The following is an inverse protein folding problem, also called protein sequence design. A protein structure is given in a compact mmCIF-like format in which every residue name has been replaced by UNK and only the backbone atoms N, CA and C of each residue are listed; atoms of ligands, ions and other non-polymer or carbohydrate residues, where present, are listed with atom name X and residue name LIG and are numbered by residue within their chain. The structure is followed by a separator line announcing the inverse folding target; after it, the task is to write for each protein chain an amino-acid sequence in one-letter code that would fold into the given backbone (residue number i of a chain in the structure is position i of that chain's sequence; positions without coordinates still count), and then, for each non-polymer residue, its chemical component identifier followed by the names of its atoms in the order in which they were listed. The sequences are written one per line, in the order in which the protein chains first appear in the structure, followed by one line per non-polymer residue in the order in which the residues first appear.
data_IF_930713864923
#
_entry.id   IF_930713864923
#
_cell.length_a   1.000
_cell.length_b   1.000
_cell.length_c   1.000
_cell.angle_alpha   90.00
_cell.angle_beta   90.00
_cell.angle_gamma   90.00
#
_symmetry.space_group_name_H-M   'P 1'
#
loop_
_entity.id
_entity.type
_entity.pdbx_description
1 polymer ?
#
# COMPACT_ATOMS: atom_id res chain seq x y z
N UNK A 1 46.33 25.45 66.78
CA UNK A 1 45.10 26.21 66.52
C UNK A 1 43.99 25.96 65.95
N UNK A 2 42.62 26.15 65.93
CA UNK A 2 41.43 25.79 65.19
C UNK A 2 41.04 25.19 63.96
N UNK A 3 40.63 24.01 63.63
CA UNK A 3 39.07 23.65 63.31
C UNK A 3 39.46 23.97 61.62
N UNK A 4 38.45 23.37 60.88
CA UNK A 4 37.47 22.46 60.68
C UNK A 4 37.47 21.59 59.82
N UNK A 5 37.04 20.30 59.56
CA UNK A 5 35.46 19.84 59.35
C UNK A 5 35.05 20.37 57.98
N UNK A 6 34.06 18.48 57.63
CA UNK A 6 33.69 18.59 56.57
C UNK A 6 34.32 18.77 54.93
N UNK A 7 34.09 17.02 54.42
CA UNK A 7 33.06 16.82 53.59
C UNK A 7 32.93 15.08 53.05
N UNK A 8 32.44 14.19 53.69
CA UNK A 8 32.26 13.05 53.33
C UNK A 8 31.40 12.53 52.16
N UNK A 9 31.61 11.53 51.33
CA UNK A 9 30.58 11.12 50.69
C UNK A 9 30.50 11.63 49.13
N UNK A 10 31.09 11.19 47.82
CA UNK A 10 30.70 10.78 46.78
C UNK A 10 30.77 9.12 46.37
N UNK A 11 29.89 8.43 47.29
CA UNK A 11 30.07 7.45 45.88
C UNK A 11 29.33 6.69 45.21
N UNK A 12 30.39 6.53 44.35
CA UNK A 12 29.66 6.07 42.53
C UNK A 12 28.13 5.58 42.21
N UNK A 13 27.35 5.75 41.95
CA UNK A 13 26.07 5.05 41.79
C UNK A 13 25.83 5.53 40.44
N UNK A 14 26.31 4.93 39.16
CA UNK A 14 25.79 5.17 37.96
C UNK A 14 25.15 4.24 38.10
N UNK A 15 23.59 4.00 37.53
CA UNK A 15 22.85 2.76 37.17
C UNK A 15 22.93 3.01 35.61
N UNK A 16 23.37 1.41 34.92
CA UNK A 16 23.54 1.56 34.03
C UNK A 16 22.24 0.94 33.65
N UNK A 17 21.33 1.77 32.99
CA UNK A 17 20.53 1.34 32.26
C UNK A 17 20.84 0.51 30.62
N UNK A 18 20.75 -0.68 30.85
CA UNK A 18 21.01 -1.69 30.03
C UNK A 18 19.26 -1.47 29.25
N UNK A 19 19.46 -0.43 28.06
CA UNK A 19 18.16 -0.60 27.16
C UNK A 19 18.31 -1.42 26.01
N UNK A 20 17.68 -2.60 26.86
CA UNK A 20 18.04 -3.62 25.69
C UNK A 20 16.74 -3.48 24.61
N UNK A 21 17.23 -2.69 23.73
CA UNK A 21 16.38 -2.53 22.58
C UNK A 21 16.17 -3.74 21.84
N UNK A 22 14.99 -4.40 22.06
CA UNK A 22 14.32 -4.89 20.99
C UNK A 22 13.78 -4.59 19.57
N UNK A 23 14.85 -4.29 19.08
CA UNK A 23 14.48 -3.57 17.47
C UNK A 23 14.02 -5.20 16.98
N UNK A 24 12.75 -5.47 17.24
CA UNK A 24 12.08 -6.26 15.94
C UNK A 24 12.31 -6.18 14.67
N UNK A 25 13.10 -6.95 13.87
CA UNK A 25 12.90 -6.62 12.57
C UNK A 25 11.54 -6.58 12.28
N UNK A 26 11.22 -5.11 11.72
CA UNK A 26 9.78 -4.99 10.92
C UNK A 26 10.31 -5.88 9.50
N UNK A 27 9.83 -7.35 10.06
CA UNK A 27 9.81 -7.85 8.18
C UNK A 27 8.75 -7.19 7.40
N UNK A 28 9.26 -5.89 6.52
CA UNK A 28 8.90 -5.92 5.35
C UNK A 28 8.53 -7.32 4.73
N UNK A 29 6.88 -7.32 4.69
CA UNK A 29 6.57 -9.05 3.64
C UNK A 29 6.46 -8.56 2.59
N UNK A 30 7.97 -8.84 1.97
CA UNK A 30 8.25 -8.44 0.76
C UNK A 30 7.76 -9.19 -0.01
N UNK A 31 6.19 -9.98 -0.07
CA UNK A 31 6.22 -11.09 -0.99
C UNK A 31 5.27 -10.36 -1.79
N UNK A 32 4.84 -9.62 -2.28
CA UNK A 32 4.12 -8.88 -3.59
C UNK A 32 4.49 -7.55 -3.88
N UNK A 33 4.74 -7.60 -5.25
CA UNK A 33 5.34 -6.52 -5.99
C UNK A 33 4.65 -5.69 -6.79
N UNK A 34 4.69 -4.52 -6.78
CA UNK A 34 3.82 -3.95 -8.01
C UNK A 34 3.80 -3.95 -9.17
N UNK A 35 2.93 -4.11 -10.06
CA UNK A 35 2.57 -5.02 -11.28
C UNK A 35 2.32 -4.12 -12.30
N UNK A 36 1.22 -3.22 -11.84
CA UNK A 36 0.96 -1.59 -12.53
C UNK A 36 0.26 -0.59 -11.39
N UNK A 37 1.19 0.60 -11.91
CA UNK A 37 0.75 1.76 -10.49
C UNK A 37 0.00 2.77 -12.37
N UNK A 38 -0.93 3.43 -11.47
CA UNK A 38 -1.69 4.39 -12.19
C UNK A 38 -2.38 5.58 -11.80
N UNK A 39 -2.48 6.49 -11.74
CA UNK A 39 -3.13 7.59 -11.69
C UNK A 39 -4.44 8.05 -12.36
N UNK A 40 -5.57 8.22 -11.90
CA UNK A 40 -7.06 8.57 -12.42
C UNK A 40 -7.16 9.49 -11.78
N UNK A 41 -8.14 10.38 -12.90
CA UNK A 41 -8.65 11.15 -12.79
C UNK A 41 -9.73 11.38 -11.23
N UNK A 42 -9.40 12.69 -10.94
CA UNK A 42 -10.11 12.92 -9.49
C UNK A 42 -9.70 12.00 -8.26
N UNK A 43 -7.89 12.41 -8.54
CA UNK A 43 -6.84 12.00 -7.36
C UNK A 43 -6.89 10.97 -7.06
N UNK A 44 -6.99 9.41 -7.76
CA UNK A 44 -7.28 8.52 -7.50
C UNK A 44 -5.73 7.69 -7.58
N UNK A 45 -5.15 7.41 -6.83
CA UNK A 45 -3.76 6.61 -7.45
C UNK A 45 -4.48 5.27 -7.41
N UNK A 46 -3.93 3.99 -8.03
CA UNK A 46 -4.29 2.83 -8.10
C UNK A 46 -2.91 2.19 -7.80
N UNK A 47 -2.83 1.17 -7.19
CA UNK A 47 -1.47 0.03 -7.48
C UNK A 47 -2.12 -1.34 -7.73
N UNK A 48 -2.03 -1.95 -8.53
CA UNK A 48 -2.00 -3.59 -8.69
C UNK A 48 -1.02 -3.89 -8.53
N UNK A 49 -0.82 -4.74 -7.26
CA UNK A 49 0.24 -5.73 -6.54
C UNK A 49 0.06 -7.28 -6.99
N UNK A 50 0.98 -7.79 -7.33
CA UNK A 50 1.32 -9.25 -7.14
C UNK A 50 2.23 -10.25 -6.18
N UNK A 51 1.32 -11.09 -5.59
CA UNK A 51 2.18 -11.95 -4.55
C UNK A 51 3.14 -12.98 -5.29
N UNK A 52 4.14 -13.21 -5.06
CA UNK A 52 5.59 -13.91 -5.63
C UNK A 52 4.87 -15.06 -5.68
N UNK A 53 4.67 -15.43 -4.45
CA UNK A 53 4.43 -17.07 -4.03
C UNK A 53 3.16 -17.31 -4.19
N UNK A 54 2.21 -16.81 -4.07
CA UNK A 54 0.52 -17.29 -4.14
C UNK A 54 -0.29 -16.81 -5.81
N UNK A 55 0.56 -15.74 -6.24
CA UNK A 55 0.18 -15.23 -7.23
C UNK A 55 -1.28 -14.22 -7.36
N UNK A 56 -1.43 -14.35 -5.63
CA UNK A 56 -2.88 -13.17 -5.81
C UNK A 56 -2.60 -11.79 -6.10
N UNK A 57 -3.61 -11.13 -6.91
CA UNK A 57 -3.63 -9.76 -7.27
C UNK A 57 -4.06 -9.23 -6.14
N UNK A 58 -3.32 -8.27 -5.81
CA UNK A 58 -3.96 -7.02 -4.11
C UNK A 58 -4.18 -5.72 -5.12
N UNK A 59 -5.42 -5.12 -5.25
CA UNK A 59 -5.11 -3.54 -5.38
C UNK A 59 -5.37 -2.36 -3.88
N UNK A 60 -4.54 -1.42 -4.23
CA UNK A 60 -4.24 -0.57 -3.37
C UNK A 60 -5.13 0.47 -3.78
N UNK A 61 -5.85 1.62 -3.22
CA UNK A 61 -5.99 2.51 -4.09
C UNK A 61 -6.02 3.73 -2.85
N UNK A 62 -5.96 4.83 -3.19
CA UNK A 62 -5.81 6.43 -2.63
C UNK A 62 -6.80 7.28 -3.20
N UNK A 63 -7.64 7.76 -2.42
CA UNK A 63 -8.32 8.63 -3.12
C UNK A 63 -8.87 9.92 -2.24
N UNK A 64 -9.59 10.75 -2.40
CA UNK A 64 -10.04 11.96 -1.23
C UNK A 64 -11.00 11.34 -0.54
N UNK A 65 -11.90 10.00 -1.20
CA UNK A 65 -12.72 9.45 0.07
C UNK A 65 -11.93 8.58 0.77
N UNK A 66 -10.76 8.33 0.55
CA UNK A 66 -9.90 7.48 1.21
C UNK A 66 -9.26 6.68 0.64
N UNK A 67 -8.64 5.29 1.69
CA UNK A 67 -8.26 4.24 1.12
C UNK A 67 -8.72 3.16 1.36
N UNK A 68 -8.32 2.50 -0.15
CA UNK A 68 -8.78 1.03 -0.32
C UNK A 68 -7.76 0.10 -0.25
N UNK A 69 -8.30 -1.10 0.14
CA UNK A 69 -7.36 -2.66 0.25
C UNK A 69 -8.21 -4.00 0.09
N UNK A 70 -7.51 -4.43 -1.57
CA UNK A 70 -8.64 -5.67 -1.93
C UNK A 70 -7.76 -6.43 -1.87
N UNK A 71 -7.78 -8.49 -2.11
CA UNK A 71 -7.29 -9.06 -2.41
C UNK A 71 -8.04 -9.83 -3.37
N UNK A 72 -7.58 -10.83 -4.01
CA UNK A 72 -8.67 -12.17 -4.73
C UNK A 72 -8.72 -11.68 -5.80
N UNK A 73 -7.78 -10.28 -6.33
CA UNK A 73 -7.93 -10.26 -7.96
C UNK A 73 -8.13 -11.36 -9.00
N UNK A 74 -8.41 -10.80 -10.11
CA UNK A 74 -7.91 -11.96 -11.00
C UNK A 74 -7.60 -10.57 -12.44
N UNK A 75 -7.24 -11.57 -13.68
CA UNK A 75 -6.58 -10.50 -14.38
C UNK A 75 -7.07 -11.74 -16.03
N UNK A 76 -7.44 -10.29 -16.69
CA UNK A 76 -7.97 -11.39 -17.86
C UNK A 76 -7.48 -9.97 -18.73
N UNK A 77 -7.06 -11.05 -20.54
CA UNK A 77 -6.87 -10.35 -21.31
C UNK A 77 -8.17 -10.22 -22.38
N UNK A 78 -8.28 -8.87 -22.55
CA UNK A 78 -9.23 -8.76 -23.32
C UNK A 78 -8.97 -7.83 -24.23
N UNK A 79 -9.67 -7.68 -25.63
CA UNK A 79 -9.40 -6.88 -26.76
C UNK A 79 -7.95 -6.37 -26.98
N UNK A 80 -7.13 -6.81 -26.49
CA UNK A 80 -5.46 -6.64 -27.31
C UNK A 80 -5.26 -5.70 -25.42
N UNK A 81 -5.90 -5.86 -24.40
CA UNK A 81 -5.38 -5.37 -23.15
C UNK A 81 -5.74 -6.08 -22.07
N UNK A 82 -4.90 -5.56 -20.69
CA UNK A 82 -5.35 -6.54 -19.37
C UNK A 82 -6.09 -6.03 -19.09
N UNK A 83 -6.79 -5.57 -17.86
CA UNK A 83 -7.66 -5.73 -17.34
C UNK A 83 -7.79 -6.43 -15.87
N UNK A 84 -7.45 -5.98 -14.76
CA UNK A 84 -7.58 -6.69 -13.12
C UNK A 84 -9.36 -6.10 -12.32
N UNK A 85 -9.42 -7.13 -11.99
CA UNK A 85 -11.07 -7.12 -11.63
C UNK A 85 -10.75 -7.13 -9.90
N UNK A 86 -11.39 -7.09 -9.36
CA UNK A 86 -11.29 -7.36 -7.75
C UNK A 86 -12.81 -6.57 -7.36
N UNK A 87 -13.28 -6.92 -6.16
CA UNK A 87 -14.49 -7.14 -5.83
C UNK A 87 -14.50 -7.11 -4.38
N UNK A 88 -15.45 -6.01 -3.84
CA UNK A 88 -16.28 -6.16 -2.49
C UNK A 88 -17.40 -6.05 -2.22
N UNK A 89 -18.14 -7.06 -1.90
CA UNK A 89 -19.50 -7.10 -1.67
C UNK A 89 -20.72 -7.15 -3.00
N UNK A 90 -20.88 -6.30 -3.05
CA UNK A 90 -21.73 -6.12 -4.34
C UNK A 90 -21.18 -4.46 -5.01
N UNK A 91 -19.81 -4.33 -4.74
CA UNK A 91 -19.07 -3.68 -5.51
C UNK A 91 -17.66 -4.02 -6.60
N UNK A 92 -17.32 -4.39 -7.53
CA UNK A 92 -16.67 -4.46 -8.49
C UNK A 92 -15.51 -3.27 -9.26
N UNK A 93 -14.69 -3.73 -9.05
CA UNK A 93 -13.59 -2.68 -9.66
C UNK A 93 -12.89 -3.21 -10.82
N UNK A 94 -12.62 -2.23 -11.53
CA UNK A 94 -11.83 -2.57 -13.41
C UNK A 94 -11.22 -1.73 -13.15
N UNK A 95 -9.81 -2.42 -13.69
CA UNK A 95 -8.93 -2.03 -14.22
C UNK A 95 -8.10 -2.03 -15.03
N UNK A 96 -8.23 -1.25 -16.26
CA UNK A 96 -7.94 -1.46 -17.73
C UNK A 96 -6.56 -0.89 -17.56
N UNK A 97 -5.67 -1.74 -17.89
CA UNK A 97 -4.14 -1.53 -18.21
C UNK A 97 -3.95 -1.36 -19.85
N UNK A 98 -4.23 -0.21 -20.08
CA UNK A 98 -3.87 0.14 -21.69
C UNK A 98 -5.41 0.41 -22.20
N UNK A 99 -5.27 1.24 -23.61
CA UNK A 99 -6.06 1.08 -24.40
C UNK A 99 -5.34 0.56 -25.87
N UNK A 100 -6.39 -0.02 -26.56
CA UNK A 100 -6.07 -0.27 -28.24
C UNK A 100 -4.76 0.43 -28.57
N UNK A 101 -5.35 2.05 -28.59
CA UNK A 101 -4.64 3.24 -29.27
C UNK A 101 -3.57 3.76 -28.30
N UNK A 102 -3.25 3.34 -27.28
CA UNK A 102 -2.16 3.78 -25.96
C UNK A 102 -2.02 3.06 -24.85
N UNK A 103 -0.97 2.61 -24.51
CA UNK A 103 -0.73 1.40 -23.53
C UNK A 103 -0.11 2.31 -22.20
N UNK A 104 0.34 3.39 -22.05
CA UNK A 104 0.04 4.62 -21.34
C UNK A 104 -1.42 4.92 -20.51
N UNK A 105 -2.46 4.80 -21.72
CA UNK A 105 -3.39 5.65 -21.13
C UNK A 105 -4.43 4.13 -20.19
N UNK A 106 -5.21 4.23 -19.21
CA UNK A 106 -5.96 3.32 -19.11
C UNK A 106 -7.27 3.81 -18.36
N UNK A 107 -8.00 3.14 -17.38
CA UNK A 107 -9.78 3.25 -17.60
C UNK A 107 -9.68 2.76 -15.84
N UNK A 108 -9.98 3.35 -14.66
CA UNK A 108 -10.99 2.58 -13.16
C UNK A 108 -12.27 2.52 -13.79
N UNK A 109 -12.82 1.55 -13.48
CA UNK A 109 -14.38 1.43 -13.68
C UNK A 109 -14.68 0.62 -12.68
N UNK A 110 -15.92 1.20 -11.40
CA UNK A 110 -16.80 0.91 -10.68
C UNK A 110 -18.33 0.38 -10.68
N UNK A 111 -18.10 -0.55 -10.60
CA UNK A 111 -19.96 -1.43 -10.41
C UNK A 111 -19.99 -1.31 -9.58
N UNK A 112 -21.60 -1.00 -9.05
CA UNK A 112 -22.39 -1.94 -8.09
C UNK A 112 -23.45 -2.29 -8.34
N UNK A 113 -23.74 -3.40 -7.90
CA UNK A 113 -24.92 -4.10 -8.26
C UNK A 113 -24.97 -4.84 -10.21
N UNK A 114 -24.06 -4.53 -10.59
CA UNK A 114 -23.60 -4.86 -12.40
C UNK A 114 -23.86 -3.38 -13.00
N UNK A 115 -24.50 -2.07 -11.79
CA UNK A 115 -24.42 -1.07 -12.69
C UNK A 115 -22.65 0.01 -13.00
N UNK A 116 -22.76 0.60 -13.79
CA UNK A 116 -21.33 1.67 -13.80
C UNK A 116 -21.56 2.62 -12.65
N UNK A 117 -21.13 2.63 -12.13
CA UNK A 117 -20.98 4.09 -10.37
C UNK A 117 -19.98 5.35 -11.19
N UNK A 118 -19.06 4.93 -11.54
CA UNK A 118 -17.63 5.15 -12.23
C UNK A 118 -17.01 4.98 -12.66
N UNK A 119 -16.81 5.99 -13.78
CA UNK A 119 -15.47 5.78 -14.96
C UNK A 119 -14.68 6.78 -15.25
N UNK A 120 -13.24 6.53 -14.68
CA UNK A 120 -12.33 8.06 -14.93
C UNK A 120 -10.94 7.56 -15.93
N UNK A 121 -10.77 7.90 -16.64
CA UNK A 121 -9.67 7.40 -17.35
C UNK A 121 -8.29 7.91 -16.75
N UNK A 122 -7.11 6.81 -16.72
CA UNK A 122 -6.21 6.79 -15.84
C UNK A 122 -4.97 6.79 -16.78
N UNK A 123 -3.66 7.68 -16.32
CA UNK A 123 -2.43 7.17 -16.71
C UNK A 123 -1.43 6.36 -15.68
N UNK A 124 -0.48 5.65 -16.43
CA UNK A 124 0.56 4.90 -16.14
C UNK A 124 1.38 6.11 -15.70
N UNK A 125 2.08 5.44 -14.36
CA UNK A 125 3.04 6.56 -13.59
C UNK A 125 4.50 5.32 -13.35
#
# INVERSE_FOLDING_TARGET
MKTLLKRAALFLALPTSVLVNFFLPAFADSTAGIILSTRCQGDHNINIWQNSTSGELLYRATSPYGNLSLGRGTSQATEGVRVYRFRNKSYEYWVWDGTLDNPQSGTLEVYKNNRILLQQPCTKI
#
